data_IF_192702725583
#
_entry.id   IF_192702725583
#
_cell.length_a   1.000
_cell.length_b   1.000
_cell.length_c   1.000
_cell.angle_alpha   90.00
_cell.angle_beta   90.00
_cell.angle_gamma   90.00
#
_symmetry.space_group_name_H-M   'P 1'
#
loop_
_entity.id
_entity.type
_entity.pdbx_description
1 polymer ?
#
# COMPACT_ATOMS: atom_id res chain seq x y z
N UNK A 1 46.44 -25.96 74.90
CA UNK A 1 45.39 -24.88 74.90
C UNK A 1 45.11 -24.96 73.48
N UNK A 2 44.27 -23.91 72.71
CA UNK A 2 43.86 -24.82 71.21
C UNK A 2 44.23 -24.38 70.03
N UNK A 3 44.33 -24.93 69.06
CA UNK A 3 44.10 -24.78 67.59
C UNK A 3 43.05 -23.88 66.93
N UNK A 4 43.77 -22.43 66.43
CA UNK A 4 42.59 -22.25 65.29
C UNK A 4 42.70 -22.80 64.20
N UNK A 5 41.52 -23.96 64.16
CA UNK A 5 40.80 -24.19 62.87
C UNK A 5 40.53 -23.37 61.78
N UNK A 6 41.37 -23.69 60.59
CA UNK A 6 40.81 -23.08 59.49
C UNK A 6 39.59 -23.61 58.87
N UNK A 7 38.60 -22.55 58.93
CA UNK A 7 37.56 -23.11 58.32
C UNK A 7 38.04 -22.37 56.51
N UNK A 8 37.38 -23.45 56.03
CA UNK A 8 37.52 -23.33 54.56
C UNK A 8 36.50 -22.36 53.85
N UNK A 9 36.95 -21.69 52.90
CA UNK A 9 35.49 -21.16 51.33
C UNK A 9 35.12 -22.48 51.24
N UNK A 10 33.81 -22.18 51.63
CA UNK A 10 32.39 -22.56 50.81
C UNK A 10 32.21 -22.51 49.55
N UNK A 11 33.31 -23.56 48.53
CA UNK A 11 32.94 -23.37 46.80
C UNK A 11 31.29 -23.33 46.97
N UNK A 12 30.88 -22.35 46.66
CA UNK A 12 29.47 -21.68 45.71
C UNK A 12 29.93 -22.59 44.33
N UNK A 13 28.94 -23.70 44.37
CA UNK A 13 28.50 -24.69 43.45
C UNK A 13 28.21 -23.78 42.26
N UNK A 14 28.73 -23.36 41.29
CA UNK A 14 27.64 -23.09 40.21
C UNK A 14 26.84 -23.90 39.88
N UNK A 15 25.72 -23.59 40.25
CA UNK A 15 24.28 -24.50 39.83
C UNK A 15 24.40 -24.55 38.42
N UNK A 16 24.88 -25.91 37.67
CA UNK A 16 24.37 -26.13 36.44
C UNK A 16 22.75 -25.55 35.96
N UNK A 17 22.58 -24.74 34.75
CA UNK A 17 20.85 -24.60 34.44
C UNK A 17 20.63 -25.96 34.24
N UNK A 18 19.54 -26.37 35.17
CA UNK A 18 18.95 -27.51 34.56
C UNK A 18 17.90 -27.12 33.69
N UNK A 19 17.25 -28.62 32.87
CA UNK A 19 17.01 -28.40 31.54
C UNK A 19 15.44 -27.16 31.94
N UNK A 20 14.96 -26.70 33.03
CA UNK A 20 14.19 -25.23 33.16
C UNK A 20 15.10 -24.27 32.57
N UNK A 21 15.68 -24.14 32.97
CA UNK A 21 16.87 -23.24 32.80
C UNK A 21 17.69 -22.86 31.46
N UNK A 22 17.84 -23.97 30.59
CA UNK A 22 17.99 -23.89 29.12
C UNK A 22 16.52 -23.39 28.12
N UNK A 23 14.95 -23.92 28.97
CA UNK A 23 14.30 -23.92 28.29
C UNK A 23 13.51 -22.18 28.73
N UNK A 24 13.85 -21.78 29.89
CA UNK A 24 13.34 -20.50 30.02
C UNK A 24 14.95 -19.66 29.22
N UNK A 25 15.60 -19.90 28.79
CA UNK A 25 16.80 -18.76 28.13
C UNK A 25 16.40 -19.30 26.63
N UNK A 26 15.88 -20.43 26.13
CA UNK A 26 15.55 -20.75 24.65
C UNK A 26 13.80 -19.39 24.53
N UNK A 27 13.40 -19.73 25.41
CA UNK A 27 11.63 -18.95 25.87
C UNK A 27 12.18 -17.13 25.70
N UNK A 28 12.93 -16.63 26.40
CA UNK A 28 14.16 -15.76 26.42
C UNK A 28 14.42 -14.69 25.24
N UNK A 29 15.15 -15.84 24.24
CA UNK A 29 15.90 -15.32 22.86
C UNK A 29 14.98 -15.31 22.18
N UNK A 30 13.95 -16.11 22.05
CA UNK A 30 12.75 -16.26 20.91
C UNK A 30 12.30 -14.97 21.51
N UNK A 31 11.75 -14.42 22.62
CA UNK A 31 10.96 -13.48 22.48
C UNK A 31 11.74 -12.35 22.23
N UNK A 32 12.83 -12.10 22.33
CA UNK A 32 13.83 -10.84 22.28
C UNK A 32 13.87 -10.92 20.53
N UNK A 33 14.19 -11.79 19.60
CA UNK A 33 13.92 -12.36 18.52
C UNK A 33 12.68 -11.92 17.99
N UNK A 34 11.68 -12.11 18.45
CA UNK A 34 10.16 -11.39 17.78
C UNK A 34 10.08 -10.05 18.39
N UNK A 35 10.45 -9.48 19.38
CA UNK A 35 10.66 -7.91 19.27
C UNK A 35 11.47 -7.02 18.45
N UNK A 36 12.84 -7.43 17.74
CA UNK A 36 13.43 -7.47 16.91
C UNK A 36 12.85 -7.39 15.33
N UNK A 37 12.07 -8.50 15.11
CA UNK A 37 11.26 -8.29 13.99
C UNK A 37 10.32 -7.67 13.47
N UNK A 38 9.37 -7.35 14.68
CA UNK A 38 8.34 -6.02 14.92
C UNK A 38 8.96 -4.63 15.02
N UNK A 39 10.26 -4.73 15.54
CA UNK A 39 11.04 -3.19 15.23
C UNK A 39 11.52 -3.21 13.83
N UNK A 40 12.30 -3.82 13.44
CA UNK A 40 12.47 -3.96 12.19
C UNK A 40 11.52 -4.00 11.05
N UNK A 41 10.37 -4.79 11.19
CA UNK A 41 9.38 -4.74 10.42
C UNK A 41 7.97 -2.84 10.64
N UNK A 42 8.81 -2.40 11.83
CA UNK A 42 8.07 -1.19 12.26
C UNK A 42 8.96 0.27 11.26
N UNK A 43 9.99 -0.44 11.65
CA UNK A 43 10.68 0.84 10.43
C UNK A 43 10.73 0.30 9.20
N UNK A 44 11.14 -0.69 8.57
CA UNK A 44 10.42 -0.66 7.05
C UNK A 44 9.13 -0.70 6.81
N UNK A 45 8.33 -0.10 7.45
CA UNK A 45 6.78 0.08 7.21
C UNK A 45 7.06 1.99 6.98
N UNK A 46 7.77 2.44 8.18
CA UNK A 46 7.67 4.02 8.57
C UNK A 46 8.70 4.19 7.29
N UNK A 47 9.68 3.73 6.43
CA UNK A 47 10.26 4.29 5.39
C UNK A 47 9.17 3.73 4.11
N UNK A 48 8.47 2.73 4.12
CA UNK A 48 7.90 2.58 3.09
C UNK A 48 6.99 3.49 3.08
N UNK A 49 6.01 3.90 3.70
CA UNK A 49 5.42 4.70 4.11
C UNK A 49 5.91 6.08 3.92
N UNK A 50 7.20 6.38 4.45
CA UNK A 50 7.60 7.98 3.80
C UNK A 50 7.84 8.37 2.37
N UNK A 51 8.09 6.93 1.93
CA UNK A 51 8.56 6.89 0.50
C UNK A 51 7.14 7.20 -0.39
N UNK A 52 6.16 6.50 0.00
CA UNK A 52 4.55 6.19 -0.50
C UNK A 52 4.14 7.89 -0.33
N UNK A 53 4.54 8.41 0.62
CA UNK A 53 3.73 9.25 1.18
C UNK A 53 4.46 11.20 -0.02
N UNK A 54 6.00 10.77 -0.18
CA UNK A 54 6.82 11.63 -0.28
C UNK A 54 6.32 11.83 -1.97
N UNK A 55 6.10 9.92 -2.50
CA UNK A 55 5.56 9.92 -4.29
C UNK A 55 4.27 10.38 -4.18
N UNK A 56 3.57 10.02 -3.25
CA UNK A 56 2.09 10.53 -3.28
C UNK A 56 1.69 12.47 -3.53
N UNK A 57 2.61 12.69 -2.64
CA UNK A 57 2.83 14.30 -2.36
C UNK A 57 3.36 14.78 -3.87
N UNK A 58 4.44 14.55 -4.79
CA UNK A 58 4.86 15.01 -5.47
C UNK A 58 3.52 14.55 -6.69
N UNK A 59 3.12 13.72 -6.45
CA UNK A 59 2.56 12.90 -8.05
C UNK A 59 1.18 14.02 -7.42
N UNK A 60 0.79 14.47 -6.72
CA UNK A 60 -0.62 15.52 -6.52
C UNK A 60 -0.10 16.78 -7.04
N UNK A 61 1.34 17.34 -6.34
CA UNK A 61 1.73 18.49 -6.76
C UNK A 61 1.72 18.14 -8.29
N UNK A 62 2.84 17.46 -9.05
CA UNK A 62 2.89 17.49 -10.42
C UNK A 62 0.99 17.25 -11.21
N UNK A 63 0.08 17.21 -11.07
CA UNK A 63 -0.79 16.81 -11.04
C UNK A 63 -1.98 18.64 -11.03
N UNK A 64 -1.10 18.91 -10.22
CA UNK A 64 -2.47 20.47 -9.92
C UNK A 64 -1.39 21.13 -11.11
N UNK A 65 -0.08 21.29 -10.89
CA UNK A 65 0.55 22.29 -12.06
C UNK A 65 0.47 21.63 -13.03
N UNK A 66 0.04 20.09 -14.03
CA UNK A 66 -0.31 19.89 -14.90
C UNK A 66 -1.91 20.43 -15.42
N UNK A 67 -2.55 20.27 -14.86
CA UNK A 67 -3.79 20.91 -14.52
C UNK A 67 -3.78 22.75 -14.86
N UNK A 68 -3.05 23.27 -14.04
CA UNK A 68 -2.49 24.73 -14.49
C UNK A 68 -2.10 25.07 -15.86
N UNK A 69 -1.28 24.35 -16.20
CA UNK A 69 -0.17 23.91 -17.60
C UNK A 69 -1.42 23.89 -18.61
N UNK A 70 -2.35 23.21 -18.44
CA UNK A 70 -3.31 22.78 -19.69
C UNK A 70 -4.42 23.98 -19.34
N UNK A 71 -4.95 24.72 -18.33
CA UNK A 71 -5.36 25.51 -18.13
C UNK A 71 -4.68 26.85 -19.04
N UNK A 72 -3.64 27.25 -18.87
CA UNK A 72 -2.79 28.28 -19.17
C UNK A 72 -3.06 28.50 -21.15
N UNK A 73 -2.30 26.64 -21.27
CA UNK A 73 -2.34 26.69 -22.79
C UNK A 73 -3.83 27.12 -23.58
N UNK A 74 -4.88 26.52 -22.74
CA UNK A 74 -6.74 26.43 -23.28
C UNK A 74 -6.03 28.19 -23.92
N UNK A 75 -6.06 28.61 -22.69
CA UNK A 75 -5.94 30.52 -22.56
C UNK A 75 -5.16 31.19 -23.88
N UNK A 76 -4.07 30.80 -23.94
CA UNK A 76 -2.83 30.80 -24.87
C UNK A 76 -3.56 30.69 -26.09
N UNK A 77 -4.13 29.36 -26.47
CA UNK A 77 -5.31 29.16 -27.58
C UNK A 77 -6.18 30.04 -27.92
N UNK A 78 -6.96 30.41 -26.86
CA UNK A 78 -8.03 31.66 -27.12
C UNK A 78 -7.26 32.72 -27.20
N UNK A 79 -6.36 33.13 -26.62
CA UNK A 79 -5.55 34.68 -26.84
C UNK A 79 -4.90 34.60 -28.57
N UNK A 80 -4.61 33.32 -28.64
CA UNK A 80 -3.85 33.70 -30.53
C UNK A 80 -5.15 34.10 -31.24
N UNK A 81 -6.38 32.52 -30.80
CA UNK A 81 -7.45 32.53 -31.88
C UNK A 81 -8.05 34.17 -31.81
N UNK A 82 -7.91 35.27 -30.78
CA UNK A 82 -8.60 36.60 -30.31
C UNK A 82 -8.17 37.75 -31.16
N UNK A 83 -6.58 37.09 -31.72
CA UNK A 83 -5.76 38.51 -32.79
C UNK A 83 -6.37 38.21 -34.57
N UNK A 84 -7.52 37.45 -34.56
CA UNK A 84 -8.14 37.61 -35.75
C UNK A 84 -9.76 37.31 -35.54
N UNK A 85 -10.07 36.87 -34.16
CA UNK A 85 -11.37 36.93 -34.12
C UNK A 85 -11.79 37.68 -32.70
N UNK A 86 -13.30 37.83 -32.94
CA UNK A 86 -13.54 38.52 -31.82
C UNK A 86 -13.30 37.14 -30.34
N UNK A 87 -12.98 37.85 -29.20
CA UNK A 87 -12.77 37.08 -28.02
C UNK A 87 -13.89 36.15 -27.61
N UNK A 88 -14.89 36.24 -27.84
CA UNK A 88 -16.37 35.57 -27.12
C UNK A 88 -16.08 34.14 -28.74
N UNK A 89 -16.35 34.30 -29.60
CA UNK A 89 -15.95 33.70 -30.56
C UNK A 89 -14.58 32.24 -30.43
N UNK A 90 -13.70 33.38 -30.13
CA UNK A 90 -12.30 32.49 -29.72
C UNK A 90 -12.27 31.49 -28.68
N UNK A 91 -12.72 32.17 -27.47
CA UNK A 91 -13.26 31.31 -26.43
C UNK A 91 -14.19 30.27 -26.76
N UNK A 92 -15.32 30.25 -27.20
CA UNK A 92 -16.58 29.03 -27.88
C UNK A 92 -15.93 28.37 -28.66
N UNK A 93 -14.60 28.59 -29.61
CA UNK A 93 -14.04 27.77 -30.61
C UNK A 93 -13.56 26.41 -29.53
N UNK A 94 -12.64 27.54 -28.85
CA UNK A 94 -11.79 26.45 -27.83
C UNK A 94 -12.66 25.91 -27.41
N UNK A 95 -13.78 26.21 -26.30
CA UNK A 95 -15.41 25.44 -25.38
C UNK A 95 -15.44 24.39 -26.48
N UNK A 96 -15.40 24.36 -27.60
CA UNK A 96 -16.44 23.35 -28.52
C UNK A 96 -15.15 22.24 -28.92
N UNK A 97 -13.59 22.36 -28.91
CA UNK A 97 -12.57 21.67 -29.70
C UNK A 97 -12.60 21.12 -27.67
N UNK A 98 -12.37 21.44 -26.59
CA UNK A 98 -12.38 21.18 -25.67
C UNK A 98 -13.29 19.58 -24.95
N UNK A 99 -15.18 20.31 -25.81
CA UNK A 99 -15.83 19.27 -25.66
C UNK A 99 -15.60 17.46 -26.28
N UNK A 100 -15.02 18.20 -27.48
CA UNK A 100 -15.22 17.11 -28.79
C UNK A 100 -13.91 16.35 -28.14
N UNK A 101 -12.96 17.04 -27.85
CA UNK A 101 -12.14 15.88 -27.16
C UNK A 101 -12.41 15.16 -25.75
N UNK A 102 -12.59 15.34 -24.96
CA UNK A 102 -13.88 14.87 -23.46
C UNK A 102 -14.77 14.24 -24.00
N UNK A 103 -15.40 14.21 -25.02
CA UNK A 103 -16.48 13.49 -25.65
C UNK A 103 -15.64 12.46 -26.24
N UNK A 104 -14.83 12.24 -27.13
CA UNK A 104 -13.72 10.87 -27.50
C UNK A 104 -12.86 10.38 -26.52
N UNK A 105 -12.39 11.08 -25.40
CA UNK A 105 -11.54 10.30 -24.41
C UNK A 105 -12.78 9.97 -23.43
N UNK A 106 -13.95 10.53 -23.45
CA UNK A 106 -15.10 9.24 -22.83
C UNK A 106 -15.57 8.69 -23.28
N UNK A 107 -15.84 8.26 -24.63
CA UNK A 107 -16.15 7.52 -25.48
C UNK A 107 -14.89 6.23 -25.49
N UNK A 108 -13.82 6.28 -25.65
CA UNK A 108 -12.91 5.49 -25.38
C UNK A 108 -12.72 4.69 -24.02
N UNK A 109 -12.56 5.85 -22.96
CA UNK A 109 -12.61 5.09 -21.49
C UNK A 109 -14.07 4.06 -21.19
N UNK A 110 -15.30 4.43 -21.98
CA UNK A 110 -16.15 3.93 -21.92
C UNK A 110 -16.33 2.72 -22.81
N UNK A 111 -15.16 2.63 -23.81
CA UNK A 111 -14.98 1.57 -24.68
C UNK A 111 -14.11 -0.21 -24.24
N UNK A 112 -13.27 1.07 -23.57
CA UNK A 112 -12.14 0.08 -22.70
C UNK A 112 -12.61 -0.58 -21.01
N UNK A 113 -13.52 0.31 -20.37
CA UNK A 113 -14.16 -0.58 -19.48
C UNK A 113 -15.13 -1.66 -19.78
N UNK A 114 -16.42 -1.41 -20.96
CA UNK A 114 -17.07 -1.99 -21.20
C UNK A 114 -15.93 -3.80 -21.83
N UNK A 115 -14.98 -3.69 -22.23
CA UNK A 115 -14.04 -4.51 -22.78
C UNK A 115 -12.88 -5.06 -21.79
N UNK A 116 -12.83 -4.47 -20.98
CA UNK A 116 -11.86 -5.36 -20.04
C UNK A 116 -12.82 -5.54 -18.54
N UNK A 117 -13.68 -5.40 -18.44
CA UNK A 117 -14.36 -5.97 -17.44
C UNK A 117 -15.92 -6.94 -17.81
N UNK A 118 -15.66 -8.07 -18.25
CA UNK A 118 -16.52 -9.14 -18.38
C UNK A 118 -17.94 -9.00 -17.30
N UNK A 119 -19.76 -8.38 -17.30
CA UNK A 119 -19.84 -7.70 -16.62
C UNK A 119 -20.21 -8.29 -15.19
N UNK A 120 -19.90 -10.06 -15.29
CA UNK A 120 -20.16 -10.88 -14.16
C UNK A 120 -18.87 -11.88 -14.51
N UNK A 121 -17.81 -11.91 -12.79
CA UNK A 121 -17.30 -12.85 -13.13
C UNK A 121 -17.67 -14.39 -13.17
N UNK A 122 -18.09 -15.21 -14.41
CA UNK A 122 -18.65 -15.71 -14.32
C UNK A 122 -17.85 -17.23 -13.58
N UNK A 123 -16.58 -17.30 -13.94
CA UNK A 123 -15.86 -17.91 -13.53
C UNK A 123 -15.40 -18.00 -11.90
N UNK A 124 -15.37 -17.45 -11.15
CA UNK A 124 -15.31 -17.18 -9.71
C UNK A 124 -16.61 -17.62 -8.89
N UNK A 125 -17.94 -16.95 -10.07
CA UNK A 125 -19.40 -17.34 -9.30
C UNK A 125 -19.40 -18.92 -9.43
N UNK A 126 -18.76 -19.63 -10.81
CA UNK A 126 -18.82 -20.96 -10.87
C UNK A 126 -18.54 -21.75 -9.36
N UNK A 127 -17.12 -21.03 -9.36
CA UNK A 127 -16.36 -21.88 -8.23
C UNK A 127 -16.63 -21.72 -6.95
N UNK A 128 -17.78 -20.63 -6.84
CA UNK A 128 -17.90 -20.35 -5.51
C UNK A 128 -19.27 -20.98 -5.58
N UNK A 129 -20.08 -21.36 -6.61
CA UNK A 129 -21.51 -22.91 -6.58
C UNK A 129 -20.63 -23.52 -6.10
N UNK A 130 -19.89 -24.60 -6.90
CA UNK A 130 -18.95 -25.87 -6.78
C UNK A 130 -18.87 -26.15 -5.04
N UNK A 131 -18.06 -25.35 -4.49
CA UNK A 131 -17.85 -25.01 -3.40
C UNK A 131 -19.09 -24.94 -2.10
N UNK A 132 -20.00 -24.18 -2.59
CA UNK A 132 -21.40 -24.21 -1.91
C UNK A 132 -21.87 -25.66 -1.98
N UNK A 133 -21.94 -25.67 -3.08
CA UNK A 133 -22.60 -27.53 -3.28
C UNK A 133 -21.94 -28.09 -2.42
N UNK A 134 -20.40 -28.66 -2.48
CA UNK A 134 -19.68 -29.58 -1.63
C UNK A 134 -20.14 -29.12 -0.08
N UNK A 135 -20.13 -28.37 0.41
CA UNK A 135 -20.36 -28.17 1.77
C UNK A 135 -21.81 -28.50 2.05
N UNK A 136 -22.71 -28.31 0.87
CA UNK A 136 -24.06 -28.91 1.53
C UNK A 136 -24.19 -30.35 1.65
N UNK A 137 -23.50 -30.78 0.46
CA UNK A 137 -23.88 -32.20 0.64
C UNK A 137 -22.68 -33.65 1.68
N UNK A 138 -21.77 -32.30 2.16
CA UNK A 138 -20.91 -32.97 3.07
C UNK A 138 -21.54 -32.50 4.74
N UNK A 139 -22.31 -31.80 4.53
CA UNK A 139 -23.65 -31.51 5.53
C UNK A 139 -24.50 -32.45 5.86
N UNK A 140 -25.13 -33.57 5.15
CA UNK A 140 -26.62 -33.80 5.31
C UNK A 140 -26.23 -35.42 5.07
N UNK A 141 -24.84 -35.77 5.85
CA UNK A 141 -24.90 -37.27 6.15
C UNK A 141 -24.52 -37.26 7.77
#
# INVERSE_FOLDING_TARGET
MPIHAASAPGKTVAEKPGVGGAAKQVAEHASSLARLEIELASLELKRKAGALGAGAGLGVGAALLALFALGFLFATIAAALAIVLDTWLALLLVTIGLFAIAGLLGLLALSKIKRGTPPVPEQAIAEAKLTSEALKANGSH
#
